data_IF_301784650746
#
_entry.id   IF_301784650746
#
_cell.length_a   1.000
_cell.length_b   1.000
_cell.length_c   1.000
_cell.angle_alpha   90.00
_cell.angle_beta   90.00
_cell.angle_gamma   90.00
#
_symmetry.space_group_name_H-M   'P 1'
#
loop_
_entity.id
_entity.type
_entity.pdbx_description
1 polymer ?
#
# COMPACT_ATOMS: atom_id res chain seq x y z
N UNK A 1 -44.79 -32.89 -29.31
CA UNK A 1 -45.17 -31.82 -31.08
C UNK A 1 -44.71 -30.06 -30.51
N UNK A 2 -43.82 -30.13 -31.24
CA UNK A 2 -43.41 -28.38 -31.17
C UNK A 2 -42.24 -28.02 -30.17
N UNK A 3 -41.29 -28.55 -30.19
CA UNK A 3 -40.19 -27.66 -28.86
C UNK A 3 -38.95 -27.70 -29.75
N UNK A 4 -38.52 -27.89 -30.53
CA UNK A 4 -36.78 -27.93 -30.89
C UNK A 4 -36.57 -27.73 -32.20
N UNK A 5 -36.50 -26.49 -32.99
CA UNK A 5 -35.64 -26.12 -34.51
C UNK A 5 -35.90 -24.24 -34.23
N UNK A 6 -34.83 -23.92 -34.09
CA UNK A 6 -34.63 -22.68 -34.51
C UNK A 6 -32.98 -22.35 -33.86
N UNK A 7 -31.72 -22.81 -34.57
CA UNK A 7 -30.31 -22.79 -34.05
C UNK A 7 -29.77 -21.70 -35.42
N UNK A 8 -29.12 -20.93 -34.81
CA UNK A 8 -28.01 -20.59 -36.61
C UNK A 8 -28.35 -20.27 -37.81
N UNK A 9 -28.51 -18.99 -37.64
CA UNK A 9 -28.36 -17.96 -38.81
C UNK A 9 -28.77 -16.52 -38.67
N UNK A 10 -27.57 -15.62 -38.44
CA UNK A 10 -27.26 -14.61 -38.19
C UNK A 10 -25.84 -14.05 -38.22
N UNK A 11 -24.97 -14.69 -39.48
CA UNK A 11 -23.52 -14.27 -39.23
C UNK A 11 -23.49 -14.11 -40.87
N UNK A 12 -22.80 -12.69 -41.25
CA UNK A 12 -22.62 -12.19 -42.54
C UNK A 12 -23.68 -11.74 -43.80
N UNK A 13 -23.30 -10.28 -44.29
CA UNK A 13 -23.72 -9.83 -45.64
C UNK A 13 -25.09 -8.98 -45.91
N UNK A 14 -25.25 -8.04 -46.07
CA UNK A 14 -23.88 -7.32 -47.31
C UNK A 14 -24.32 -5.73 -47.05
N UNK A 15 -23.17 -4.59 -47.31
CA UNK A 15 -22.75 -3.83 -48.06
C UNK A 15 -23.99 -3.04 -48.78
N UNK A 16 -24.08 -1.45 -49.06
CA UNK A 16 -23.72 -0.69 -49.28
C UNK A 16 -24.02 0.79 -49.19
N UNK A 17 -23.12 1.89 -49.50
CA UNK A 17 -23.56 3.35 -49.90
C UNK A 17 -23.71 4.04 -48.85
N UNK A 18 -23.74 5.44 -49.01
CA UNK A 18 -22.46 6.43 -49.44
C UNK A 18 -22.40 7.30 -48.62
N UNK A 19 -21.79 7.63 -47.97
CA UNK A 19 -20.80 9.13 -48.62
C UNK A 19 -21.33 10.18 -48.69
N UNK A 20 -20.70 11.13 -48.06
CA UNK A 20 -20.02 12.48 -48.23
C UNK A 20 -19.30 13.52 -46.93
N UNK A 21 -18.33 14.10 -46.89
CA UNK A 21 -17.58 15.01 -46.62
C UNK A 21 -16.48 14.43 -45.92
N UNK A 22 -14.73 14.55 -46.68
CA UNK A 22 -14.37 15.45 -47.02
C UNK A 22 -13.06 16.40 -45.86
N UNK A 23 -11.94 15.55 -45.61
CA UNK A 23 -10.53 15.95 -46.18
C UNK A 23 -10.31 17.29 -45.47
N UNK A 24 -9.11 17.20 -44.30
CA UNK A 24 -7.53 16.86 -45.35
C UNK A 24 -6.24 16.75 -44.42
N UNK A 25 -6.12 15.68 -43.71
CA UNK A 25 -4.28 15.57 -45.06
C UNK A 25 -3.59 16.43 -43.99
N UNK A 26 -2.23 16.27 -43.87
CA UNK A 26 -1.22 14.86 -44.68
C UNK A 26 0.01 14.75 -43.21
N UNK A 27 0.68 13.83 -43.47
CA UNK A 27 1.38 13.00 -44.53
C UNK A 27 2.37 11.85 -43.55
N UNK A 28 2.48 10.79 -43.97
CA UNK A 28 3.43 9.79 -44.84
C UNK A 28 4.98 9.89 -44.12
N UNK A 29 6.03 8.63 -44.23
CA UNK A 29 5.62 7.52 -44.91
C UNK A 29 6.18 5.86 -44.23
N UNK A 30 6.31 5.38 -45.33
CA UNK A 30 6.74 3.97 -45.59
C UNK A 30 7.82 3.87 -45.92
N UNK A 31 8.67 2.73 -45.00
CA UNK A 31 9.75 2.30 -45.83
C UNK A 31 9.61 0.80 -46.02
N UNK A 32 10.22 -0.12 -47.33
CA UNK A 32 10.00 -1.18 -47.34
C UNK A 32 11.32 -2.18 -47.31
N UNK A 33 11.08 -2.97 -47.01
CA UNK A 33 11.95 -4.77 -46.90
C UNK A 33 13.44 -4.57 -47.22
N UNK A 34 14.18 -5.42 -46.45
CA UNK A 34 14.89 -6.31 -47.40
C UNK A 34 14.90 -7.74 -46.55
N UNK A 35 15.07 -8.88 -46.89
CA UNK A 35 15.24 -10.42 -45.87
C UNK A 35 17.02 -10.33 -46.59
N UNK A 36 17.65 -10.90 -45.77
CA UNK A 36 18.93 -12.11 -46.14
C UNK A 36 18.82 -12.65 -45.21
N UNK A 37 19.24 -14.24 -46.03
CA UNK A 37 19.50 -15.64 -45.50
C UNK A 37 20.76 -15.99 -45.84
N UNK A 38 21.50 -16.35 -44.60
CA UNK A 38 22.64 -17.68 -45.43
C UNK A 38 22.55 -18.04 -44.24
N UNK A 39 22.27 -19.68 -44.77
CA UNK A 39 22.62 -21.28 -44.23
C UNK A 39 24.34 -21.22 -45.49
N UNK A 40 25.03 -22.02 -44.62
CA UNK A 40 26.00 -22.96 -45.19
C UNK A 40 26.33 -24.24 -44.21
N UNK A 41 26.33 -25.02 -44.18
CA UNK A 41 26.46 -26.63 -44.71
C UNK A 41 28.17 -26.92 -44.02
N UNK A 42 28.05 -27.84 -42.74
CA UNK A 42 28.46 -29.48 -43.13
C UNK A 42 30.55 -29.61 -43.44
N UNK A 43 30.41 -30.38 -42.60
CA UNK A 43 31.47 -31.22 -42.80
C UNK A 43 31.87 -32.72 -41.71
N UNK A 44 31.69 -33.32 -41.92
CA UNK A 44 31.80 -35.13 -41.35
C UNK A 44 33.48 -35.28 -41.42
N UNK A 45 34.40 -36.02 -40.63
CA UNK A 45 35.13 -37.31 -41.20
C UNK A 45 35.12 -38.52 -39.97
N UNK A 46 34.66 -39.60 -40.41
CA UNK A 46 34.85 -40.78 -40.29
C UNK A 46 36.10 -41.19 -40.38
N UNK A 47 36.57 -41.66 -39.32
CA UNK A 47 37.36 -42.66 -39.20
C UNK A 47 38.36 -42.98 -38.08
N UNK A 48 38.52 -44.06 -37.53
CA UNK A 48 38.49 -45.76 -37.43
C UNK A 48 38.77 -46.19 -35.88
N UNK A 49 37.97 -47.21 -35.65
CA UNK A 49 38.22 -47.88 -34.32
C UNK A 49 39.71 -49.17 -34.93
N UNK A 50 40.66 -49.28 -33.87
CA UNK A 50 41.11 -50.50 -33.80
C UNK A 50 41.37 -50.29 -32.15
N UNK A 51 41.41 -51.85 -31.61
CA UNK A 51 41.72 -52.14 -30.18
C UNK A 51 42.97 -52.59 -30.11
N UNK A 52 43.21 -52.14 -28.53
CA UNK A 52 44.10 -53.28 -27.99
C UNK A 52 44.35 -52.45 -26.75
N UNK A 53 44.32 -52.72 -25.52
CA UNK A 53 44.35 -54.06 -24.54
C UNK A 53 45.03 -54.10 -23.55
N UNK A 54 44.62 -53.79 -22.67
CA UNK A 54 45.30 -54.18 -21.23
C UNK A 54 46.00 -53.44 -20.05
N UNK A 55 45.24 -53.22 -18.72
CA UNK A 55 46.00 -53.11 -17.80
C UNK A 55 46.33 -51.27 -17.53
N UNK A 56 45.88 -50.84 -16.42
CA UNK A 56 45.88 -50.64 -15.12
C UNK A 56 44.38 -49.93 -14.25
N UNK A 57 44.47 -50.63 -13.23
CA UNK A 57 43.60 -50.22 -12.55
C UNK A 57 43.92 -49.11 -11.21
N UNK A 58 44.61 -48.20 -11.33
CA UNK A 58 45.04 -47.19 -10.20
C UNK A 58 45.10 -45.57 -10.48
N UNK A 59 44.80 -45.19 -11.71
CA UNK A 59 45.49 -43.90 -12.40
C UNK A 59 43.48 -43.19 -12.04
N UNK A 60 42.87 -43.25 -11.88
CA UNK A 60 41.15 -42.92 -11.53
C UNK A 60 40.73 -42.52 -10.39
N UNK A 61 41.55 -43.08 -9.08
CA UNK A 61 40.81 -42.49 -7.74
C UNK A 61 41.61 -40.99 -7.50
N UNK A 62 42.99 -40.98 -8.10
CA UNK A 62 42.83 -39.27 -7.59
C UNK A 62 42.47 -37.83 -8.57
N UNK A 63 41.95 -38.06 -9.53
CA UNK A 63 41.25 -36.63 -10.46
C UNK A 63 40.04 -36.48 -10.02
N UNK A 64 39.38 -37.24 -9.39
CA UNK A 64 37.87 -36.84 -8.61
C UNK A 64 37.76 -36.39 -7.53
N UNK A 65 38.81 -36.13 -6.55
CA UNK A 65 39.13 -35.58 -5.05
C UNK A 65 39.45 -34.26 -5.83
N UNK A 66 40.43 -34.11 -6.28
CA UNK A 66 40.38 -32.58 -6.41
C UNK A 66 39.51 -31.30 -7.24
N UNK A 67 38.92 -32.26 -8.22
CA UNK A 67 37.25 -31.23 -8.34
C UNK A 67 36.15 -30.70 -7.24
N UNK A 68 36.08 -32.20 -6.66
CA UNK A 68 35.15 -32.05 -5.54
C UNK A 68 35.77 -30.87 -4.28
N UNK A 69 36.93 -31.04 -3.96
CA UNK A 69 37.41 -30.14 -3.21
C UNK A 69 37.32 -28.25 -3.74
N UNK A 70 37.83 -27.94 -4.97
CA UNK A 70 37.62 -26.85 -5.41
C UNK A 70 36.22 -25.88 -5.85
N UNK A 71 35.55 -27.13 -5.83
CA UNK A 71 33.95 -26.82 -5.76
C UNK A 71 33.11 -26.49 -4.85
N UNK A 72 33.79 -27.59 -3.47
CA UNK A 72 32.98 -26.75 -2.30
C UNK A 72 33.82 -25.36 -2.00
N UNK A 73 34.95 -25.15 -1.93
CA UNK A 73 35.53 -24.03 -1.89
C UNK A 73 34.86 -22.69 -2.52
N UNK A 74 34.79 -23.28 -3.87
CA UNK A 74 34.43 -21.68 -4.20
C UNK A 74 32.94 -21.47 -3.82
N UNK A 75 32.00 -22.26 -4.05
CA UNK A 75 30.96 -22.37 -3.33
C UNK A 75 30.67 -21.72 -2.17
N UNK A 76 31.62 -22.26 -0.68
CA UNK A 76 31.81 -21.65 0.28
C UNK A 76 32.64 -20.04 0.02
N UNK A 77 33.27 -19.86 -0.98
CA UNK A 77 33.79 -18.81 -1.13
C UNK A 77 32.73 -17.59 -1.65
N UNK A 78 31.94 -18.06 -2.71
CA UNK A 78 30.58 -17.58 -3.04
C UNK A 78 29.35 -16.82 -2.07
N UNK A 79 29.61 -18.19 -0.90
CA UNK A 79 28.45 -18.21 -0.11
C UNK A 79 29.04 -17.23 0.75
N UNK A 80 30.25 -17.04 1.34
CA UNK A 80 30.89 -16.61 2.05
C UNK A 80 31.14 -14.84 1.73
N UNK A 81 31.35 -14.70 0.58
CA UNK A 81 31.07 -13.43 -0.25
C UNK A 81 29.60 -12.94 -0.47
N UNK A 82 29.02 -13.89 -1.10
CA UNK A 82 27.42 -13.74 -0.73
C UNK A 82 26.79 -12.81 0.84
N UNK A 83 27.55 -13.52 1.97
CA UNK A 83 26.74 -13.07 3.14
C UNK A 83 27.70 -11.86 3.87
N UNK A 84 29.07 -11.98 3.33
CA UNK A 84 29.57 -10.76 3.63
C UNK A 84 29.60 -9.28 2.94
N UNK A 85 29.08 -9.84 1.57
CA UNK A 85 28.22 -8.67 0.70
C UNK A 85 27.12 -8.29 1.19
N UNK A 86 26.22 -9.31 2.20
CA UNK A 86 24.74 -8.80 2.79
C UNK A 86 25.31 -8.01 3.83
N UNK A 87 26.33 -8.53 4.66
CA UNK A 87 26.79 -7.64 5.90
C UNK A 87 27.29 -6.16 5.43
N UNK A 88 27.60 -5.82 4.52
CA UNK A 88 27.82 -4.60 4.39
C UNK A 88 27.24 -3.50 3.36
N UNK A 89 25.63 -4.38 3.37
CA UNK A 89 24.62 -3.19 2.43
C UNK A 89 23.48 -3.37 3.25
N UNK A 90 23.54 -3.04 5.15
CA UNK A 90 22.66 -2.62 5.20
C UNK A 90 22.61 -0.87 5.57
N UNK A 91 22.41 -0.20 5.09
CA UNK A 91 22.40 0.91 5.22
C UNK A 91 21.30 1.44 6.05
N UNK A 92 21.34 2.88 6.63
CA UNK A 92 20.33 3.11 7.92
C UNK A 92 19.03 3.28 7.02
N UNK A 93 18.12 3.24 7.60
CA UNK A 93 16.76 3.50 7.58
C UNK A 93 16.06 5.23 7.88
N UNK A 94 15.71 5.60 7.33
CA UNK A 94 15.11 7.05 7.87
C UNK A 94 13.50 6.86 8.09
N UNK A 95 13.13 7.57 8.93
CA UNK A 95 11.30 7.13 9.07
C UNK A 95 11.07 8.76 9.38
N UNK A 96 9.75 9.50 8.85
CA UNK A 96 10.01 10.68 9.46
C UNK A 96 8.10 10.40 9.63
N UNK A 97 7.50 10.62 10.83
CA UNK A 97 6.35 10.92 11.44
C UNK A 97 6.23 9.39 12.43
N UNK A 98 6.21 9.99 13.70
CA UNK A 98 5.93 8.69 14.41
C UNK A 98 4.27 8.84 15.02
N UNK A 99 3.67 8.48 14.45
CA UNK A 99 2.16 9.09 14.97
C UNK A 99 1.31 7.03 14.63
N UNK A 100 -0.08 7.34 15.35
CA UNK A 100 -0.42 6.02 15.14
C UNK A 100 0.04 5.00 14.38
N UNK A 101 0.08 5.13 13.57
CA UNK A 101 0.21 4.11 12.20
C UNK A 101 2.13 3.94 12.38
N UNK A 102 2.94 5.14 11.98
CA UNK A 102 4.09 5.33 12.51
C UNK A 102 5.45 5.00 12.89
N UNK A 103 4.90 5.01 14.24
CA UNK A 103 5.28 4.18 16.08
C UNK A 103 5.18 2.63 15.20
N UNK A 104 4.17 2.09 15.00
CA UNK A 104 4.61 0.35 15.33
C UNK A 104 5.41 0.16 13.75
N UNK A 105 5.16 0.59 12.73
CA UNK A 105 6.07 0.35 11.63
C UNK A 105 7.43 0.65 11.67
N UNK A 106 7.81 1.68 12.41
CA UNK A 106 9.07 1.76 12.71
C UNK A 106 9.77 0.80 13.38
N UNK A 107 8.97 0.80 14.56
CA UNK A 107 9.31 -1.07 15.69
C UNK A 107 9.33 -1.94 14.65
N UNK A 108 8.27 -2.17 13.81
CA UNK A 108 8.74 -3.65 13.01
C UNK A 108 10.06 -3.59 12.12
N UNK A 109 10.76 -2.28 11.80
CA UNK A 109 11.91 -2.18 10.71
C UNK A 109 12.52 -2.54 11.60
N UNK A 110 12.78 -2.05 13.02
CA UNK A 110 13.44 -2.84 13.33
C UNK A 110 14.01 -3.91 14.40
N UNK A 111 12.77 -4.37 14.66
CA UNK A 111 12.32 -5.57 15.14
C UNK A 111 12.23 -7.05 14.16
N UNK A 112 11.97 -6.70 12.56
CA UNK A 112 12.02 -7.56 12.01
C UNK A 112 12.77 -7.58 11.11
N UNK A 113 12.97 -6.33 10.43
CA UNK A 113 14.27 -5.94 9.22
C UNK A 113 15.30 -5.91 9.73
N UNK A 114 15.64 -5.97 11.18
CA UNK A 114 17.14 -5.60 12.17
C UNK A 114 17.97 -4.33 11.24
N UNK A 115 16.83 -3.36 11.36
CA UNK A 115 17.42 -2.21 10.57
C UNK A 115 17.39 -0.77 11.59
N UNK A 116 18.78 -0.35 11.99
CA UNK A 116 19.25 1.11 12.25
C UNK A 116 18.36 2.03 11.54
N UNK A 117 17.45 2.92 12.68
CA UNK A 117 17.02 3.93 11.80
C UNK A 117 17.25 5.17 12.71
N UNK A 118 17.28 6.45 11.61
CA UNK A 118 17.25 7.65 12.22
C UNK A 118 15.83 7.91 11.58
N UNK A 119 15.24 8.94 12.98
CA UNK A 119 13.74 9.05 12.91
C UNK A 119 13.50 10.61 13.46
N UNK A 120 12.43 11.01 12.85
CA UNK A 120 12.41 12.64 13.25
C UNK A 120 10.59 12.73 13.23
N UNK A 121 10.27 13.04 14.31
CA UNK A 121 8.90 13.48 14.46
C UNK A 121 8.74 15.16 15.12
N UNK A 122 7.74 15.90 14.95
CA UNK A 122 7.12 16.74 15.09
C UNK A 122 7.05 17.14 16.37
N UNK A 123 6.79 16.21 17.29
CA UNK A 123 6.84 15.98 18.89
C UNK A 123 7.67 14.96 19.36
N UNK A 124 8.75 15.90 19.36
CA UNK A 124 9.97 14.39 20.02
C UNK A 124 9.53 13.57 21.13
N UNK A 125 8.87 14.11 21.90
CA UNK A 125 8.17 12.61 22.59
C UNK A 125 8.22 11.55 22.26
N UNK A 126 7.62 11.41 20.68
CA UNK A 126 7.13 10.11 20.28
C UNK A 126 9.01 9.58 19.99
N UNK A 127 9.64 10.55 19.21
CA UNK A 127 10.79 9.82 18.59
C UNK A 127 11.62 9.10 20.18
N UNK A 128 11.78 10.26 21.43
CA UNK A 128 12.27 9.39 22.84
C UNK A 128 11.77 8.07 22.75
N UNK A 129 10.04 8.05 22.39
CA UNK A 129 9.51 7.03 23.38
C UNK A 129 9.40 5.67 22.18
N UNK A 130 9.93 5.79 20.63
CA UNK A 130 11.11 4.88 19.87
C UNK A 130 11.95 4.11 20.21
N UNK A 131 13.10 5.54 20.34
CA UNK A 131 14.36 4.92 21.06
C UNK A 131 14.75 4.13 22.33
N UNK A 132 13.56 4.81 22.97
CA UNK A 132 13.61 3.80 24.63
C UNK A 132 13.09 2.69 24.46
N UNK A 133 12.34 2.39 23.23
CA UNK A 133 11.29 0.89 23.45
C UNK A 133 11.95 -0.21 22.56
N UNK A 134 13.36 0.01 21.69
CA UNK A 134 14.29 -0.84 21.36
C UNK A 134 15.27 -0.91 21.73
N UNK A 135 16.06 -1.52 21.62
CA UNK A 135 17.85 -1.98 22.19
C UNK A 135 18.60 -0.68 21.62
N UNK A 136 19.58 0.19 22.63
CA UNK A 136 20.30 1.17 22.75
C UNK A 136 21.16 0.80 21.38
N UNK A 137 21.41 2.26 20.59
CA UNK A 137 22.24 2.41 19.64
C UNK A 137 20.95 1.87 18.50
N UNK A 138 19.27 1.51 18.21
CA UNK A 138 19.23 0.68 16.84
C UNK A 138 18.13 2.13 16.20
N UNK A 139 18.28 3.51 16.95
CA UNK A 139 17.31 4.53 17.01
C UNK A 139 17.72 5.29 17.25
N UNK A 140 18.51 6.41 16.26
CA UNK A 140 18.78 7.75 16.37
C UNK A 140 17.85 8.75 16.15
N UNK A 141 18.00 10.02 16.83
CA UNK A 141 16.90 10.85 16.69
C UNK A 141 17.53 11.67 15.89
N UNK A 142 16.94 12.50 14.74
CA UNK A 142 17.75 13.50 13.68
C UNK A 142 16.52 15.20 14.53
N UNK A 143 17.68 15.88 14.11
CA UNK A 143 17.19 17.65 14.83
C UNK A 143 15.99 17.99 13.54
N UNK A 144 15.88 17.65 12.56
CA UNK A 144 14.65 18.12 11.03
C UNK A 144 14.81 16.54 10.20
N UNK A 145 14.12 16.97 9.54
CA UNK A 145 13.79 16.01 8.05
C UNK A 145 14.52 15.90 7.13
N UNK A 146 15.47 16.91 6.69
CA UNK A 146 16.71 17.03 6.11
C UNK A 146 17.66 16.03 6.66
N UNK A 147 17.92 16.26 7.72
CA UNK A 147 19.25 15.43 8.27
C UNK A 147 18.95 14.23 8.36
N UNK A 148 17.64 13.78 8.65
CA UNK A 148 17.37 11.98 8.07
C UNK A 148 17.72 11.60 6.73
N UNK A 149 17.06 12.31 5.75
CA UNK A 149 17.35 11.91 4.39
C UNK A 149 18.61 12.28 3.86
N UNK A 150 19.61 12.96 4.56
CA UNK A 150 21.02 13.26 4.46
C UNK A 150 21.71 12.00 4.44
N UNK A 151 21.28 11.03 5.95
CA UNK A 151 21.89 10.16 6.73
C UNK A 151 21.39 8.40 6.51
N UNK A 152 20.67 8.61 5.37
CA UNK A 152 19.78 7.31 5.25
C UNK A 152 19.37 7.13 3.80
N UNK A 153 19.84 5.88 3.08
CA UNK A 153 19.09 6.14 1.64
C UNK A 153 17.74 5.87 1.19
N UNK A 154 17.16 4.78 2.12
CA UNK A 154 15.86 5.14 2.07
C UNK A 154 15.14 5.65 3.63
N UNK A 155 14.26 6.50 2.84
CA UNK A 155 13.47 7.67 4.02
C UNK A 155 12.01 7.30 3.80
N UNK A 156 11.15 6.67 4.82
CA UNK A 156 10.23 6.74 4.48
C UNK A 156 8.51 7.40 5.67
N UNK A 157 8.15 7.83 4.77
CA UNK A 157 7.49 9.11 5.69
C UNK A 157 5.68 8.36 5.77
N UNK A 158 5.56 8.75 7.24
CA UNK A 158 3.81 8.96 7.66
C UNK A 158 3.08 9.11 8.32
N UNK A 159 2.63 10.48 7.72
CA UNK A 159 1.90 11.05 8.05
C UNK A 159 0.25 11.65 7.98
N UNK A 160 -0.26 12.38 9.00
CA UNK A 160 -2.02 12.34 8.67
C UNK A 160 -2.54 13.17 7.79
N UNK A 161 -1.62 14.06 7.01
CA UNK A 161 -2.54 15.12 6.19
C UNK A 161 -1.82 15.48 5.17
N UNK A 162 -1.98 16.01 4.29
CA UNK A 162 -1.05 16.75 2.77
C UNK A 162 -0.66 17.37 3.15
N UNK A 163 -1.25 18.71 4.08
CA UNK A 163 -0.60 19.73 4.90
C UNK A 163 1.04 19.78 5.61
N UNK A 164 1.17 18.46 6.36
CA UNK A 164 1.96 17.68 6.98
C UNK A 164 2.92 17.22 6.32
N UNK A 165 2.40 16.16 5.37
CA UNK A 165 3.25 16.00 4.45
C UNK A 165 4.15 16.75 3.20
N UNK A 166 3.31 17.63 2.79
CA UNK A 166 4.29 19.22 2.20
C UNK A 166 4.82 19.92 3.06
N UNK A 167 4.40 20.12 4.15
CA UNK A 167 5.81 20.98 5.08
C UNK A 167 6.80 20.12 5.67
N UNK A 168 6.90 18.57 5.94
CA UNK A 168 8.10 17.82 6.38
C UNK A 168 8.71 17.53 4.91
N UNK A 169 8.06 17.52 4.08
CA UNK A 169 8.77 17.19 2.80
C UNK A 169 9.40 18.18 1.99
N UNK A 170 8.67 19.68 2.04
CA UNK A 170 8.88 20.71 1.22
C UNK A 170 8.95 22.01 1.60
N UNK A 171 8.33 22.55 2.09
CA UNK A 171 7.73 23.42 2.61
C UNK A 171 8.75 24.19 4.00
N UNK A 172 9.35 23.40 4.76
CA UNK A 172 9.61 23.99 5.86
C UNK A 172 11.53 24.32 5.88
N UNK A 173 12.15 25.18 6.01
CA UNK A 173 13.66 25.35 6.19
C UNK A 173 14.56 24.35 5.91
N UNK A 174 14.33 23.42 7.03
CA UNK A 174 14.75 22.15 6.91
C UNK A 174 13.90 20.81 6.40
N UNK A 175 13.15 21.46 5.12
CA UNK A 175 12.79 20.13 4.81
C UNK A 175 13.21 18.67 3.74
N UNK A 176 12.74 17.49 3.92
CA UNK A 176 13.34 16.52 3.54
C UNK A 176 13.80 16.60 2.27
N UNK A 177 13.00 17.30 1.10
CA UNK A 177 14.10 17.46 -0.05
C UNK A 177 15.07 18.48 0.05
N UNK A 178 15.65 18.80 0.82
CA UNK A 178 16.90 19.36 0.82
C UNK A 178 17.92 18.62 1.29
N UNK A 179 17.60 17.65 1.98
CA UNK A 179 18.74 16.83 1.94
C UNK A 179 18.94 15.55 0.96
N UNK A 180 18.07 15.93 0.11
CA UNK A 180 17.99 14.28 -1.19
C UNK A 180 18.67 14.99 -2.43
N UNK A 181 19.74 13.93 -2.53
CA UNK A 181 20.93 13.78 -3.50
C UNK A 181 20.76 12.61 -4.59
N UNK A 182 21.35 12.40 -5.27
CA UNK A 182 21.17 10.81 -6.11
C UNK A 182 21.82 9.78 -5.18
N UNK A 183 21.21 8.78 -5.38
CA UNK A 183 20.92 7.46 -4.97
C UNK A 183 19.73 7.48 -3.44
N UNK A 184 19.35 8.50 -3.14
CA UNK A 184 18.34 8.97 -2.09
C UNK A 184 17.08 8.75 -2.35
N UNK A 185 16.24 8.00 -1.68
CA UNK A 185 14.79 7.64 -2.16
C UNK A 185 13.69 7.99 -0.98
N UNK A 186 12.64 8.27 -1.05
CA UNK A 186 11.62 8.81 -0.22
C UNK A 186 10.29 7.28 -0.37
N UNK A 187 9.70 7.27 0.65
CA UNK A 187 9.24 6.22 0.54
C UNK A 187 7.95 6.79 1.08
N UNK A 188 6.56 7.75 0.35
CA UNK A 188 5.69 8.03 1.26
C UNK A 188 4.67 7.16 1.23
N UNK A 189 4.19 6.88 2.56
CA UNK A 189 2.80 5.70 2.89
C UNK A 189 1.78 6.28 3.75
N UNK A 190 1.51 8.01 3.22
CA UNK A 190 0.63 8.62 4.03
C UNK A 190 -0.66 8.23 3.16
N UNK A 191 -1.93 8.68 3.44
CA UNK A 191 -2.87 9.11 2.91
C UNK A 191 -3.16 10.27 1.95
N UNK A 192 -2.85 10.84 0.85
CA UNK A 192 -2.99 11.80 0.46
C UNK A 192 -3.65 11.96 -0.94
N UNK A 193 -4.02 13.04 -1.78
CA UNK A 193 -4.40 12.99 -2.83
C UNK A 193 -3.43 13.07 -4.21
N UNK A 194 -4.10 12.31 -5.09
CA UNK A 194 -3.13 11.86 -6.36
C UNK A 194 -2.42 13.40 -6.78
N UNK A 195 -2.89 14.07 -6.58
CA UNK A 195 -2.05 15.37 -6.86
C UNK A 195 -1.13 16.38 -6.16
N UNK A 196 -1.49 15.91 -4.43
CA UNK A 196 -0.42 15.93 -3.45
C UNK A 196 0.70 15.09 -3.25
N UNK A 197 0.99 13.78 -3.95
CA UNK A 197 1.70 12.64 -4.47
C UNK A 197 2.17 12.75 -5.37
N UNK A 198 2.05 13.39 -6.71
CA UNK A 198 2.33 13.71 -7.82
C UNK A 198 3.49 15.29 -7.49
N UNK A 199 2.85 15.83 -6.40
CA UNK A 199 3.60 17.37 -6.10
C UNK A 199 5.06 17.15 -5.16
N UNK A 200 4.90 16.19 -4.17
CA UNK A 200 5.84 15.36 -3.43
C UNK A 200 6.94 14.79 -4.54
N UNK A 201 6.31 13.41 -5.40
CA UNK A 201 6.86 13.32 -6.66
C UNK A 201 8.04 14.10 -7.29
N UNK A 202 7.78 15.03 -8.10
CA UNK A 202 8.09 16.43 -9.14
C UNK A 202 9.52 16.64 -8.14
N UNK A 203 9.09 16.78 -6.77
CA UNK A 203 9.86 17.90 -5.99
C UNK A 203 10.87 16.94 -5.74
N UNK A 204 10.87 15.63 -5.67
CA UNK A 204 11.96 14.79 -5.08
C UNK A 204 12.78 14.76 -6.01
N UNK A 205 12.24 13.98 -7.18
CA UNK A 205 13.15 13.97 -8.92
C UNK A 205 13.84 14.97 -8.61
N UNK A 206 13.27 16.24 -8.72
CA UNK A 206 14.09 17.63 -9.22
C UNK A 206 15.09 17.74 -8.41
N UNK A 207 15.05 17.12 -7.00
CA UNK A 207 16.59 17.02 -6.42
C UNK A 207 17.90 15.92 -6.32
N UNK A 208 16.82 15.18 -7.32
CA UNK A 208 18.17 13.95 -7.83
C UNK A 208 17.40 13.02 -7.23
N UNK A 209 16.16 12.38 -5.99
CA UNK A 209 16.31 11.50 -5.58
C UNK A 209 15.03 10.56 -5.99
N UNK A 210 14.82 9.64 -5.82
CA UNK A 210 13.81 8.51 -6.27
C UNK A 210 12.67 8.49 -5.34
N UNK A 211 11.38 8.64 -5.96
CA UNK A 211 10.18 8.45 -5.36
C UNK A 211 9.33 7.48 -5.35
N UNK A 212 8.70 6.90 -4.35
CA UNK A 212 7.72 5.99 -4.11
C UNK A 212 6.28 6.33 -3.10
N UNK A 213 5.01 6.62 -3.84
CA UNK A 213 3.81 6.62 -3.07
C UNK A 213 3.62 5.13 -2.54
N UNK A 214 3.51 4.64 -1.37
CA UNK A 214 2.89 3.56 -0.85
C UNK A 214 2.28 3.32 0.40
N UNK A 215 0.74 4.06 0.17
CA UNK A 215 0.03 3.99 1.02
C UNK A 215 -0.52 2.87 1.73
N UNK A 216 -0.87 2.90 2.88
CA UNK A 216 -1.36 1.04 3.39
C UNK A 216 -2.39 1.29 3.69
N UNK A 217 -2.90 -0.05 3.40
CA UNK A 217 -4.45 -0.56 4.35
C UNK A 217 -3.95 -1.71 5.44
N UNK A 218 -4.62 -1.11 6.40
CA UNK A 218 -4.90 -1.94 7.28
C UNK A 218 -4.82 0.00 8.70
N UNK A 219 -5.29 -0.74 9.51
CA UNK A 219 -4.89 0.31 10.81
C UNK A 219 -4.09 -0.08 11.91
N UNK A 220 -4.03 0.56 13.61
CA UNK A 220 -3.08 -0.05 14.18
C UNK A 220 -2.84 -1.57 14.27
N UNK A 221 -3.47 -2.47 14.90
CA UNK A 221 -3.51 -3.64 14.74
C UNK A 221 -2.91 -4.07 13.75
N UNK A 222 -3.05 -4.35 12.53
CA UNK A 222 -2.24 -4.54 11.28
C UNK A 222 -1.00 -4.08 10.71
N UNK A 223 -0.61 -2.82 11.59
CA UNK A 223 0.43 -1.98 11.41
C UNK A 223 1.66 -2.68 12.83
N UNK A 224 1.03 -2.79 13.90
CA UNK A 224 1.93 -3.27 14.88
C UNK A 224 1.95 -4.90 14.58
N UNK A 225 1.48 -5.69 14.23
CA UNK A 225 1.85 -7.15 13.39
C UNK A 225 2.56 -7.54 12.38
N UNK A 226 3.13 -6.35 11.36
CA UNK A 226 3.72 -6.15 10.28
C UNK A 226 2.45 -6.84 9.22
N UNK A 227 1.34 -6.61 9.39
CA UNK A 227 0.37 -6.89 8.24
C UNK A 227 -0.42 -6.05 7.73
N UNK A 228 0.38 -4.86 6.82
CA UNK A 228 0.02 -3.84 6.50
C UNK A 228 -0.51 -4.66 5.38
N UNK A 229 -1.41 -4.06 4.29
CA UNK A 229 -1.07 -4.14 2.49
C UNK A 229 -0.61 -2.78 1.81
N UNK A 230 0.26 -2.74 1.14
CA UNK A 230 0.94 -1.45 0.52
C UNK A 230 0.33 -1.53 -0.56
N UNK A 231 0.04 0.15 -1.17
CA UNK A 231 -1.09 -0.25 -2.16
C UNK A 231 0.59 1.03 -3.24
N UNK A 232 1.62 0.23 -3.74
CA UNK A 232 2.34 1.32 -4.24
C UNK A 232 2.32 1.77 -5.44
N UNK A 233 2.86 2.75 -5.91
CA UNK A 233 2.94 3.40 -7.39
C UNK A 233 4.08 4.42 -7.41
N UNK A 234 4.82 4.40 -8.61
CA UNK A 234 5.96 5.02 -8.92
C UNK A 234 6.60 4.25 -9.35
N UNK A 235 8.24 4.72 -8.96
CA UNK A 235 9.73 4.20 -9.68
C UNK A 235 9.11 2.82 -9.11
N UNK A 236 9.35 1.95 -10.18
CA UNK A 236 9.34 0.55 -9.75
C UNK A 236 11.00 -0.04 -9.36
N UNK A 237 12.05 0.63 -9.86
CA UNK A 237 13.31 0.08 -9.44
C UNK A 237 13.16 0.25 -7.58
N UNK A 238 12.76 1.13 -7.80
CA UNK A 238 12.65 1.53 -6.09
C UNK A 238 11.41 0.70 -5.27
N UNK A 239 10.67 -0.11 -5.69
CA UNK A 239 9.69 -0.49 -5.54
C UNK A 239 10.15 -1.99 -5.24
N UNK A 240 10.79 -2.26 -6.61
CA UNK A 240 11.70 -3.51 -6.29
C UNK A 240 12.63 -3.71 -5.41
N UNK A 241 13.39 -2.74 -5.04
CA UNK A 241 14.46 -2.72 -4.01
C UNK A 241 13.74 -2.66 -2.16
N UNK A 242 13.20 -1.86 -2.18
CA UNK A 242 12.36 -1.84 -0.84
C UNK A 242 11.70 -3.31 -0.23
N UNK A 243 11.10 -3.66 -1.29
CA UNK A 243 10.08 -5.26 -1.10
C UNK A 243 10.83 -6.38 -1.49
N UNK A 244 11.12 -6.59 -2.72
CA UNK A 244 11.49 -8.17 -3.02
C UNK A 244 12.83 -7.95 -3.32
N UNK A 245 14.07 -6.96 -3.34
CA UNK A 245 14.77 -7.14 -4.09
C UNK A 245 16.34 -7.15 -2.79
N UNK A 246 16.10 -7.87 -1.59
CA UNK A 246 16.65 -7.76 -0.91
C UNK A 246 16.46 -6.76 0.56
N UNK A 247 15.84 -5.73 0.64
CA UNK A 247 15.77 -5.02 1.70
C UNK A 247 14.85 -5.66 2.61
N UNK A 248 13.86 -6.18 2.13
CA UNK A 248 12.77 -6.47 2.47
C UNK A 248 12.05 -5.13 3.64
N UNK A 249 11.77 -4.04 3.52
CA UNK A 249 11.54 -3.25 4.24
C UNK A 249 9.76 -3.17 4.43
N UNK A 250 9.59 -3.42 3.33
CA UNK A 250 7.70 -3.36 2.77
C UNK A 250 7.74 -4.92 3.90
N UNK A 251 7.84 -6.03 3.32
CA UNK A 251 7.63 -6.94 4.09
C UNK A 251 7.94 -7.62 5.58
N UNK A 252 8.23 -6.56 6.16
CA UNK A 252 8.43 -6.47 7.46
C UNK A 252 7.70 -5.41 8.33
N UNK A 253 6.70 -4.53 7.95
CA UNK A 253 5.97 -3.72 8.10
C UNK A 253 4.91 -4.27 7.33
N UNK A 254 4.76 -5.52 6.55
CA UNK A 254 3.18 -5.90 5.92
C UNK A 254 3.19 -7.18 5.32
N UNK A 255 2.03 -7.64 4.84
CA UNK A 255 2.02 -8.95 4.76
C UNK A 255 2.05 -8.63 2.86
N UNK A 256 1.55 -8.04 2.72
CA UNK A 256 1.18 -7.60 1.00
C UNK A 256 1.69 -6.69 0.46
N UNK A 257 2.37 -6.25 -0.52
CA UNK A 257 2.46 -5.44 -1.47
C UNK A 257 2.14 -5.35 -2.68
N UNK A 258 1.50 -4.58 -3.34
CA UNK A 258 0.76 -4.42 -4.31
C UNK A 258 1.61 -2.78 -5.46
N UNK A 259 2.47 -3.36 -6.57
CA UNK A 259 2.65 -2.26 -7.83
C UNK A 259 1.45 -1.98 -8.60
N UNK A 260 0.83 -0.70 -8.58
CA UNK A 260 -0.24 -0.63 -8.78
C UNK A 260 -0.02 0.29 -10.50
N UNK A 261 1.50 0.29 -10.87
CA UNK A 261 1.74 1.45 -12.02
C UNK A 261 2.42 3.02 -11.55
N UNK A 262 1.63 3.89 -12.19
CA UNK A 262 2.36 5.11 -12.21
C UNK A 262 2.21 5.91 -10.57
N UNK A 263 2.91 7.09 -10.95
CA UNK A 263 2.36 7.77 -9.59
C UNK A 263 1.11 8.47 -9.43
N UNK A 264 0.71 8.09 -8.15
CA UNK A 264 -1.19 8.44 -8.09
C UNK A 264 -1.26 7.42 -7.97
N UNK A 265 -1.07 6.05 -8.74
CA UNK A 265 -2.20 5.18 -8.67
C UNK A 265 -2.13 4.49 -7.17
N UNK A 266 -1.84 4.84 -6.59
CA UNK A 266 -1.11 3.99 -5.14
C UNK A 266 -2.80 4.85 -4.53
N UNK A 267 -2.60 6.24 -4.28
CA UNK A 267 -3.45 7.27 -3.88
C UNK A 267 -4.75 6.49 -3.95
N UNK A 268 -5.21 6.92 -5.22
CA UNK A 268 -6.81 6.57 -6.21
C UNK A 268 -6.46 5.23 -5.38
N UNK A 269 -6.51 4.29 -5.63
CA UNK A 269 -6.20 3.19 -5.09
C UNK A 269 -6.73 3.09 -3.35
N UNK A 270 -5.92 3.48 -2.42
CA UNK A 270 -6.11 3.76 -1.39
C UNK A 270 -7.77 4.89 -1.04
N UNK A 271 -8.08 5.52 -1.79
CA UNK A 271 -9.00 6.42 -1.65
C UNK A 271 -10.17 5.52 -1.76
N UNK A 272 -10.45 4.47 -2.92
CA UNK A 272 -11.34 3.78 -3.35
C UNK A 272 -11.42 2.94 -1.50
N UNK A 273 -10.43 2.51 -1.88
CA UNK A 273 -10.65 1.35 -0.29
C UNK A 273 -11.14 2.33 0.66
N UNK A 274 -10.68 3.33 1.21
CA UNK A 274 -11.01 3.91 2.73
C UNK A 274 -13.39 4.47 1.92
N UNK A 275 -13.03 4.82 0.73
CA UNK A 275 -14.49 5.27 0.59
C UNK A 275 -15.61 3.40 0.90
N UNK A 276 -15.43 2.98 0.69
CA UNK A 276 -16.04 1.73 0.88
C UNK A 276 -15.97 1.23 2.18
N UNK A 277 -14.70 1.10 2.96
CA UNK A 277 -14.69 1.05 4.09
C UNK A 277 -15.55 2.13 4.96
N UNK A 278 -15.44 3.96 4.49
CA UNK A 278 -16.21 4.62 5.11
C UNK A 278 -17.92 4.15 5.30
N UNK A 279 -18.17 4.11 4.63
CA UNK A 279 -19.42 3.69 3.44
C UNK A 279 -20.42 2.32 4.24
N UNK A 280 -19.15 1.04 4.46
CA UNK A 280 -19.43 0.17 5.11
C UNK A 280 -19.98 0.64 6.71
N UNK A 281 -18.92 1.00 7.25
CA UNK A 281 -19.06 1.38 8.82
C UNK A 281 -20.44 1.94 9.08
N UNK A 282 -20.57 3.38 8.09
CA UNK A 282 -22.29 3.88 8.18
C UNK A 282 -23.09 3.12 8.00
N UNK A 283 -23.49 2.65 7.73
CA UNK A 283 -24.74 1.32 7.09
C UNK A 283 -24.42 0.71 8.39
N UNK A 284 -23.32 0.00 8.67
CA UNK A 284 -23.55 -0.34 9.97
C UNK A 284 -23.83 0.18 10.89
N UNK A 285 -23.46 1.43 11.54
CA UNK A 285 -24.31 2.13 12.47
C UNK A 285 -25.78 2.29 12.32
N UNK A 286 -25.92 2.66 11.17
CA UNK A 286 -27.63 2.73 10.86
C UNK A 286 -28.18 1.36 11.14
N UNK A 287 -27.82 0.43 10.61
CA UNK A 287 -28.04 -1.30 11.15
C UNK A 287 -28.08 -1.28 12.81
N UNK A 288 -27.60 -1.01 13.68
CA UNK A 288 -27.39 -1.13 14.85
C UNK A 288 -28.26 -0.18 15.43
N UNK A 289 -28.46 1.12 14.90
CA UNK A 289 -29.69 1.96 15.47
C UNK A 289 -30.79 1.41 14.87
N UNK A 290 -30.75 0.93 13.96
CA UNK A 290 -32.32 -0.16 13.92
C UNK A 290 -32.38 -1.11 14.71
N UNK A 291 -31.74 -1.85 14.58
CA UNK A 291 -31.74 -2.65 15.97
C UNK A 291 -32.22 -2.38 17.37
N UNK A 292 -31.26 -1.32 17.60
CA UNK A 292 -31.43 -0.95 19.01
C UNK A 292 -32.99 -0.04 19.48
N UNK A 293 -33.40 0.38 18.53
CA UNK A 293 -34.61 1.04 18.28
C UNK A 293 -36.26 0.05 18.08
N UNK A 294 -35.84 -1.40 17.46
CA UNK A 294 -36.70 -2.32 17.67
C UNK A 294 -36.27 -3.63 19.00
N UNK A 295 -35.98 -3.11 20.11
CA UNK A 295 -35.50 -4.27 20.76
C UNK A 295 -34.61 -5.17 20.60
N UNK A 296 -34.04 -5.45 19.46
CA UNK A 296 -32.92 -6.08 19.25
C UNK A 296 -31.64 -6.12 19.76
N UNK A 297 -30.96 -7.02 20.41
CA UNK A 297 -29.78 -6.94 21.15
C UNK A 297 -28.45 -6.67 20.05
N UNK A 298 -27.58 -5.65 19.67
CA UNK A 298 -26.47 -5.56 18.87
C UNK A 298 -25.67 -7.14 18.98
N UNK A 299 -25.40 -7.83 20.13
CA UNK A 299 -25.04 -8.86 19.45
C UNK A 299 -25.54 -10.09 18.23
N UNK A 300 -26.68 -9.94 19.37
CA UNK A 300 -27.57 -11.03 17.33
C UNK A 300 -26.98 -10.28 16.57
N UNK A 301 -27.59 -9.27 16.33
CA UNK A 301 -27.08 -8.50 14.94
C UNK A 301 -25.95 -8.81 14.30
N UNK A 302 -24.73 -8.76 15.22
CA UNK A 302 -22.96 -8.63 14.87
C UNK A 302 -22.95 -10.39 14.74
N UNK A 303 -23.62 -11.59 15.55
CA UNK A 303 -23.24 -12.91 15.28
C UNK A 303 -24.24 -13.17 13.87
N UNK A 304 -25.55 -12.85 13.39
CA UNK A 304 -25.76 -13.23 12.25
C UNK A 304 -25.35 -12.58 10.88
N UNK A 305 -24.37 -11.35 11.19
CA UNK A 305 -23.68 -10.59 10.27
C UNK A 305 -22.46 -11.92 9.71
N UNK A 306 -21.89 -12.13 11.05
CA UNK A 306 -20.30 -12.74 10.88
C UNK A 306 -20.59 -14.10 10.05
N UNK A 307 -22.21 -15.03 10.35
CA UNK A 307 -22.58 -15.93 9.81
C UNK A 307 -22.63 -16.29 8.43
N UNK A 308 -23.22 -15.02 8.05
CA UNK A 308 -23.61 -14.37 6.67
C UNK A 308 -22.63 -13.82 5.65
N UNK A 309 -22.97 -13.88 3.91
CA UNK A 309 -22.13 -13.39 3.42
C UNK A 309 -21.19 -11.69 3.89
N UNK A 310 -21.77 -11.17 4.55
CA UNK A 310 -21.14 -9.80 4.90
C UNK A 310 -20.54 -9.80 5.53
N UNK A 311 -19.82 -11.37 6.40
CA UNK A 311 -18.92 -11.04 7.46
C UNK A 311 -17.66 -11.21 7.26
N UNK A 312 -16.92 -10.10 8.09
CA UNK A 312 -15.88 -8.87 7.70
C UNK A 312 -15.17 -8.49 8.50
N UNK A 313 -14.09 -8.34 9.06
CA UNK A 313 -13.27 -8.21 10.67
C UNK A 313 -13.49 -6.87 11.07
N UNK A 314 -14.13 -6.07 10.23
CA UNK A 314 -14.49 -4.59 10.70
C UNK A 314 -15.46 -4.61 11.51
N UNK A 315 -16.56 -5.41 10.96
CA UNK A 315 -17.47 -5.16 11.75
C UNK A 315 -17.65 -6.00 12.99
N UNK A 316 -16.47 -6.89 13.20
CA UNK A 316 -16.17 -8.02 14.61
C UNK A 316 -15.90 -7.13 15.44
N UNK A 317 -14.40 -6.29 14.91
CA UNK A 317 -14.20 -5.27 15.57
C UNK A 317 -14.77 -4.59 16.35
N UNK A 318 -15.66 -3.99 15.79
CA UNK A 318 -16.24 -2.39 15.93
C UNK A 318 -17.35 -2.41 16.23
N UNK A 319 -18.06 -3.46 15.45
CA UNK A 319 -19.48 -3.13 15.65
C UNK A 319 -20.10 -3.16 17.29
N UNK A 320 -19.49 -4.15 18.34
CA UNK A 320 -19.88 -4.20 19.26
C UNK A 320 -19.16 -2.71 20.01
N UNK A 321 -18.92 -2.24 19.86
CA UNK A 321 -18.58 -0.80 20.31
C UNK A 321 -19.06 0.39 19.95
N UNK A 322 -19.64 -0.26 19.05
CA UNK A 322 -20.82 1.18 18.40
C UNK A 322 -21.71 0.96 19.12
N UNK A 323 -22.27 -0.02 19.70
CA UNK A 323 -23.93 0.08 21.14
C UNK A 323 -24.05 0.74 21.93
N UNK A 324 -25.23 1.16 22.15
CA UNK A 324 -25.22 2.48 22.90
C UNK A 324 -24.96 1.93 24.65
N UNK A 325 -24.86 0.60 25.10
CA UNK A 325 -23.83 0.12 25.79
C UNK A 325 -22.62 0.49 26.09
N UNK A 326 -22.14 0.25 25.31
CA UNK A 326 -20.50 0.11 25.48
C UNK A 326 -19.85 1.54 24.99
N UNK A 327 -20.38 2.32 23.67
CA UNK A 327 -19.69 3.60 22.92
C UNK A 327 -18.26 3.65 23.45
N UNK A 328 -17.54 2.93 22.22
CA UNK A 328 -15.88 2.74 23.23
C UNK A 328 -15.31 2.93 22.10
N UNK A 329 -14.75 4.58 22.08
CA UNK A 329 -14.26 4.97 20.56
C UNK A 329 -12.92 4.96 20.92
N UNK A 330 -12.01 4.25 21.36
CA UNK A 330 -10.33 4.17 21.31
C UNK A 330 -9.70 4.75 19.98
N UNK A 331 -9.15 5.55 19.48
CA UNK A 331 -8.97 5.99 18.44
C UNK A 331 -7.89 4.72 17.69
N UNK A 332 -8.46 4.08 17.30
CA UNK A 332 -7.27 3.55 15.77
C UNK A 332 -7.30 3.71 14.65
N UNK A 333 -8.08 4.54 13.99
CA UNK A 333 -8.04 5.08 12.90
C UNK A 333 -9.47 6.27 13.22
N UNK A 334 -8.56 7.64 13.57
CA UNK A 334 -9.22 8.63 14.13
C UNK A 334 -10.55 9.06 12.98
N UNK A 335 -11.86 9.47 13.31
CA UNK A 335 -12.70 9.99 13.10
C UNK A 335 -12.51 11.02 11.79
N UNK A 336 -11.87 12.30 11.94
CA UNK A 336 -11.48 13.57 11.23
C UNK A 336 -10.62 13.10 9.84
N UNK A 337 -9.48 11.77 10.09
CA UNK A 337 -9.03 11.11 9.34
C UNK A 337 -9.82 10.41 8.38
N UNK A 338 -10.21 9.53 8.66
CA UNK A 338 -11.75 8.71 8.31
C UNK A 338 -12.84 9.73 7.24
N UNK A 339 -13.54 10.89 7.89
CA UNK A 339 -13.48 11.77 7.25
C UNK A 339 -13.16 12.78 5.81
N UNK A 340 -11.79 13.13 6.36
CA UNK A 340 -10.45 13.64 5.40
C UNK A 340 -10.72 12.47 3.68
N UNK A 341 -10.46 11.60 4.47
CA UNK A 341 -10.20 10.26 3.42
C UNK A 341 -11.34 10.41 2.23
N UNK A 342 -12.86 9.76 2.93
CA UNK A 342 -14.36 10.24 2.63
C UNK A 342 -14.51 11.59 1.23
N UNK A 343 -13.91 12.90 2.19
CA UNK A 343 -14.20 13.52 0.93
C UNK A 343 -13.05 13.75 -0.07
N UNK A 344 -11.76 12.89 0.08
CA UNK A 344 -10.93 13.11 -0.76
C UNK A 344 -11.71 12.28 -2.11
N UNK A 345 -11.57 11.02 -1.50
CA UNK A 345 -12.76 9.81 -2.54
C UNK A 345 -13.73 10.90 -3.32
N UNK A 346 -14.73 11.63 -2.63
CA UNK A 346 -15.71 12.43 -3.41
C UNK A 346 -15.56 12.97 -3.94
N UNK A 347 -13.78 14.08 -4.03
CA UNK A 347 -13.32 14.92 -5.08
C UNK A 347 -12.57 13.87 -6.31
N UNK A 348 -12.31 12.81 -5.82
CA UNK A 348 -11.78 11.95 -6.98
C UNK A 348 -13.35 11.36 -7.91
N UNK A 349 -14.31 11.49 -7.55
CA UNK A 349 -15.21 10.88 -8.39
C UNK A 349 -15.69 12.23 -8.90
N UNK A 350 -15.77 13.48 -8.29
CA UNK A 350 -16.07 14.79 -9.09
C UNK A 350 -15.21 14.74 -10.39
N UNK A 351 -13.72 14.63 -10.12
CA UNK A 351 -12.95 14.89 -11.37
C UNK A 351 -12.75 13.80 -12.23
N UNK A 352 -13.56 12.29 -11.70
CA UNK A 352 -14.37 11.29 -12.84
C UNK A 352 -15.30 11.25 -13.54
N UNK A 353 -15.87 12.59 -13.11
CA UNK A 353 -17.71 12.70 -13.06
C UNK A 353 -18.31 11.39 -12.43
N UNK A 354 -17.85 10.41 -11.96
CA UNK A 354 -18.60 9.14 -10.93
C UNK A 354 -19.46 9.76 -10.25
N UNK A 355 -20.95 9.54 -10.34
CA UNK A 355 -21.70 9.47 -8.86
C UNK A 355 -21.52 8.82 -8.47
N UNK A 356 -21.51 8.99 -6.81
CA UNK A 356 -21.17 8.09 -5.46
C UNK A 356 -22.01 8.81 -4.16
N UNK A 357 -23.60 8.73 -4.29
CA UNK A 357 -24.36 8.73 -3.47
C UNK A 357 -24.63 8.28 -1.70
N UNK A 358 -23.96 7.07 -2.21
CA UNK A 358 -23.99 6.38 -0.60
C UNK A 358 -22.53 6.96 0.06
N UNK A 359 -21.24 7.48 -0.94
CA UNK A 359 -20.76 7.48 -0.23
C UNK A 359 -20.72 9.20 0.55
N UNK A 360 -21.47 10.41 -0.52
CA UNK A 360 -21.62 11.34 0.00
C UNK A 360 -22.46 11.26 1.16
N UNK A 361 -23.34 10.59 1.28
CA UNK A 361 -24.13 10.40 2.47
C UNK A 361 -23.64 10.25 3.81
N UNK A 362 -23.02 9.07 3.64
CA UNK A 362 -21.91 8.23 4.50
C UNK A 362 -20.60 9.38 5.10
N UNK A 363 -20.27 10.65 4.46
CA UNK A 363 -19.78 11.35 4.85
C UNK A 363 -20.22 12.75 5.69
N UNK A 364 -22.03 12.95 5.08
CA UNK A 364 -22.22 13.98 6.08
C UNK A 364 -22.46 13.21 7.37
N UNK A 365 -22.85 12.12 7.32
CA UNK A 365 -22.72 11.11 9.16
C UNK A 365 -21.71 11.47 9.78
N UNK A 366 -20.10 11.27 9.28
CA UNK A 366 -18.79 11.78 9.16
C UNK A 366 -18.95 13.27 9.57
N UNK A 367 -19.33 14.06 8.83
CA UNK A 367 -19.22 15.25 9.57
C UNK A 367 -20.09 15.89 10.52
N UNK A 368 -20.59 15.23 10.85
CA UNK A 368 -22.02 15.14 12.02
C UNK A 368 -21.35 14.63 13.11
N UNK A 369 -20.91 13.59 13.11
CA UNK A 369 -20.28 12.58 14.28
C UNK A 369 -18.75 13.61 14.36
N UNK A 370 -18.29 14.36 13.59
CA UNK A 370 -17.16 15.33 14.35
C UNK A 370 -17.34 16.44 14.55
N UNK A 371 -18.81 17.03 14.46
CA UNK A 371 -19.00 18.45 14.95
C UNK A 371 -19.74 18.01 16.49
N UNK A 372 -20.27 16.60 16.74
CA UNK A 372 -20.60 16.36 18.06
C UNK A 372 -19.06 15.90 19.11
N UNK A 373 -18.24 16.40 18.40
CA UNK A 373 -16.86 16.62 19.05
C UNK A 373 -16.17 14.70 18.84
N UNK A 374 -16.37 14.03 18.09
CA UNK A 374 -16.13 12.56 18.07
C UNK A 374 -15.11 12.84 17.01
N UNK A 375 -14.09 13.81 16.35
CA UNK A 375 -13.16 13.84 15.77
C UNK A 375 -12.15 13.13 16.40
N UNK A 376 -11.61 13.07 17.22
CA UNK A 376 -10.51 12.08 17.75
C UNK A 376 -11.06 10.71 18.26
N UNK A 377 -12.43 10.52 18.39
CA UNK A 377 -12.51 9.36 18.49
C UNK A 377 -12.06 7.85 17.41
N UNK A 378 -12.12 6.73 17.47
CA UNK A 378 -12.27 6.24 16.37
C UNK A 378 -13.49 6.18 15.72
N UNK A 379 -13.28 6.18 13.89
CA UNK A 379 -14.17 6.42 12.62
C UNK A 379 -15.83 5.52 13.24
N UNK A 380 -15.58 4.80 13.99
CA UNK A 380 -16.67 3.48 14.47
C UNK A 380 -17.55 4.51 15.30
N UNK A 381 -17.29 5.66 15.95
CA UNK A 381 -18.16 6.72 16.12
C UNK A 381 -19.21 7.55 15.16
N UNK A 382 -19.00 7.22 14.13
CA UNK A 382 -19.73 7.58 12.78
C UNK A 382 -21.35 7.38 13.51
N UNK A 383 -21.50 6.35 14.22
CA UNK A 383 -22.91 6.27 14.57
C UNK A 383 -23.76 6.82 15.88
N UNK A 384 -22.52 7.90 16.30
CA UNK A 384 -23.16 9.09 17.13
C UNK A 384 -24.10 10.28 16.34
N UNK A 385 -23.67 10.12 14.89
CA UNK A 385 -24.39 11.28 13.88
C UNK A 385 -25.73 10.59 14.02
N UNK A 386 -26.50 9.37 14.27
CA UNK A 386 -27.80 9.29 14.27
C UNK A 386 -27.88 9.38 15.37
N UNK A 387 -27.85 9.22 16.18
CA UNK A 387 -28.06 9.20 17.75
C UNK A 387 -28.87 10.79 17.95
N UNK A 388 -27.99 11.70 17.96
CA UNK A 388 -28.12 13.38 18.59
C UNK A 388 -29.42 13.83 17.25
N UNK A 389 -30.39 12.54 16.41
CA UNK A 389 -31.08 13.63 16.24
C UNK A 389 -33.08 13.33 16.60
N UNK A 390 -32.84 13.03 17.73
CA UNK A 390 -34.17 12.50 18.23
C UNK A 390 -33.79 12.91 20.03
N UNK A 391 -34.92 14.08 19.57
CA UNK A 391 -34.85 14.85 21.45
C UNK A 391 -35.51 13.19 22.32
N UNK A 392 -35.28 13.20 23.38
CA UNK A 392 -36.13 12.67 24.18
C UNK A 392 -37.97 12.35 23.87
N UNK A 393 -38.27 11.85 23.35
CA UNK A 393 -39.70 11.83 23.37
C UNK A 393 -40.31 11.48 24.56
N UNK A 394 -39.52 11.28 26.00
CA UNK A 394 -40.00 10.40 26.61
C UNK A 394 -40.65 11.40 27.63
N UNK A 395 -40.83 13.09 27.95
CA UNK A 395 -41.02 14.11 28.60
C UNK A 395 -42.39 14.18 28.24
N UNK A 396 -43.41 13.62 27.80
CA UNK A 396 -45.05 13.94 27.89
C UNK A 396 -45.72 13.64 28.74
N UNK A 397 -45.94 13.57 30.02
CA UNK A 397 -46.91 13.78 30.87
C UNK A 397 -47.94 13.11 30.41
N UNK A 398 -48.62 11.98 30.49
CA UNK A 398 -50.51 11.36 29.98
C UNK A 398 -50.82 12.21 31.07
N UNK A 399 -51.53 13.31 30.74
CA UNK A 399 -52.97 13.66 31.67
C UNK A 399 -53.96 12.75 31.35
N UNK A 400 -54.35 11.66 32.29
CA UNK A 400 -55.64 11.47 32.55
C UNK A 400 -56.62 12.58 32.46
N UNK A 401 -57.54 12.20 32.38
CA UNK A 401 -59.52 13.07 32.04
C UNK A 401 -60.18 11.60 32.58
#
# INVERSE_FOLDING_TARGET
DRGRKVRERRAARYMSEAAFGVASGCGGELAVATRTSSAATSARARATRVADGAWSIAGRRLRRVQAACGFREADRARKVVSMAASEHAAGRVGFLGLGIMGMPMALNLVNKAGRELVVWNRDAAKSSQLRDAVPSGAVEIASSPKEVVQRCDVTFVMLSTPHAVHQVLLEMPDAAVHGVTSGKSVVDCSTITESDSRRSHDAIVAAGGRFLEAPVSGSKVPAENGALVFLAGGDRGLFDRVDSGGEQLLQAMGKKSVFLGDIGAGARMKLAVNMIMGSMIAALGEGIMLCERNDLPVGALLDVLDAGAMANPMFRMKGGNMSQEKRKYAPHFPLEHAQKDMRFALQMGDCSNTSMPVAAAANECFKKAKAQGHARSDFSAVVEALRGGMADSSDEPVSEK
#
